data_IF_734642727446
#
_entry.id   IF_734642727446
#
_cell.length_a   1.000
_cell.length_b   1.000
_cell.length_c   1.000
_cell.angle_alpha   90.00
_cell.angle_beta   90.00
_cell.angle_gamma   90.00
#
_symmetry.space_group_name_H-M   'P 1'
#
loop_
_entity.id
_entity.type
_entity.pdbx_description
1 polymer ?
#
# COMPACT_ATOMS: atom_id res chain seq x y z
N UNK A 1 -7.16 2.28 -3.47
CA UNK A 1 -7.88 1.77 -1.65
C UNK A 1 -8.01 0.23 -1.55
N UNK A 2 -8.99 -0.17 -2.58
CA UNK A 2 -9.28 -1.59 -2.35
C UNK A 2 -7.85 -2.64 -2.72
N UNK A 3 -7.19 -1.99 -4.14
CA UNK A 3 -6.08 -2.50 -4.23
C UNK A 3 -5.03 -2.67 -2.69
N UNK A 4 -4.89 -2.01 -1.94
CA UNK A 4 -3.84 -1.86 -1.29
C UNK A 4 -4.40 -2.74 0.00
N UNK A 5 -5.65 -2.97 0.12
CA UNK A 5 -6.15 -3.56 1.22
C UNK A 5 -6.11 -5.07 0.68
N UNK A 6 -6.02 -5.96 -0.71
CA UNK A 6 -6.21 -6.88 -1.37
C UNK A 6 -5.02 -7.08 -1.58
N UNK A 7 -3.85 -6.53 -0.76
CA UNK A 7 -2.08 -6.75 -0.69
C UNK A 7 -1.80 -6.36 -2.29
N UNK A 8 -2.04 -5.82 -3.05
CA UNK A 8 -2.01 -5.12 -4.77
C UNK A 8 -0.62 -4.14 -4.51
N UNK A 9 0.21 -3.95 -5.37
CA UNK A 9 1.09 -3.21 -5.41
C UNK A 9 0.25 -2.21 -6.24
N UNK A 10 0.62 -0.47 -5.64
CA UNK A 10 0.31 0.71 -6.27
C UNK A 10 1.01 1.25 -6.72
N UNK A 11 0.63 2.16 -8.26
CA UNK A 11 1.78 3.14 -8.64
C UNK A 11 1.96 4.28 -7.97
N UNK A 12 2.44 4.87 -7.78
CA UNK A 12 3.16 6.06 -7.03
C UNK A 12 4.11 6.62 -7.44
N UNK A 13 4.15 8.47 -7.65
CA UNK A 13 4.94 9.19 -7.98
C UNK A 13 5.82 9.76 -6.24
N UNK A 14 7.21 9.40 -6.63
CA UNK A 14 7.56 9.65 -5.38
C UNK A 14 9.30 9.73 -5.46
N UNK A 15 10.06 10.11 -4.14
CA UNK A 15 11.29 9.46 -3.81
C UNK A 15 11.57 8.13 -3.43
N UNK A 16 12.41 7.75 -3.99
CA UNK A 16 12.70 5.95 -3.09
C UNK A 16 12.66 5.92 -1.47
N UNK A 17 11.53 4.98 -1.33
CA UNK A 17 11.66 5.25 0.41
C UNK A 17 10.49 4.27 1.09
N UNK A 18 10.41 4.45 2.28
CA UNK A 18 9.18 4.26 2.64
C UNK A 18 8.15 5.03 3.13
N UNK A 19 6.44 4.58 2.66
CA UNK A 19 5.86 5.86 2.51
C UNK A 19 4.59 5.05 3.73
N UNK A 20 4.27 5.77 4.29
CA UNK A 20 2.32 5.94 5.26
C UNK A 20 1.84 6.22 4.06
N UNK A 21 0.72 4.86 4.11
CA UNK A 21 -0.72 4.92 3.27
C UNK A 21 -2.01 5.28 4.42
N UNK A 22 -2.43 6.75 3.80
CA UNK A 22 -3.65 6.44 4.70
C UNK A 22 -4.66 7.13 3.67
N UNK A 23 -6.08 7.31 4.16
CA UNK A 23 -7.15 6.98 3.63
C UNK A 23 -7.74 8.49 4.20
N UNK A 24 -7.77 9.81 3.53
CA UNK A 24 -8.73 10.96 4.81
C UNK A 24 -7.66 11.17 6.29
N UNK A 25 -6.30 10.82 6.15
CA UNK A 25 -6.11 11.14 7.30
C UNK A 25 -5.69 10.17 8.05
N UNK A 26 -6.34 8.72 7.85
CA UNK A 26 -6.21 7.67 8.68
C UNK A 26 -5.47 6.79 8.15
N UNK A 27 -4.36 6.29 9.26
CA UNK A 27 -3.23 5.40 8.77
C UNK A 27 -3.89 3.82 8.58
N UNK A 28 -3.44 3.46 7.27
CA UNK A 28 -4.23 1.46 7.32
C UNK A 28 -2.81 0.91 6.81
N UNK A 29 -1.58 1.54 6.78
CA UNK A 29 -0.36 0.58 6.79
C UNK A 29 0.60 1.28 6.05
N UNK A 30 1.79 0.38 5.70
CA UNK A 30 2.91 0.90 4.90
C UNK A 30 3.09 0.65 3.58
N UNK A 31 3.93 1.26 2.64
CA UNK A 31 4.12 0.79 1.46
C UNK A 31 5.93 1.20 0.98
N UNK A 32 6.67 0.75 0.02
CA UNK A 32 7.83 0.67 -0.36
C UNK A 32 8.13 1.25 -1.68
N UNK A 33 8.08 2.65 -2.11
CA UNK A 33 8.16 2.73 -3.62
C UNK A 33 9.70 2.64 -3.96
N UNK A 34 9.51 2.15 -4.78
CA UNK A 34 10.87 2.41 -5.93
C UNK A 34 10.54 1.63 -7.28
N UNK A 35 10.73 2.41 -8.25
CA UNK A 35 10.50 3.28 -9.33
C UNK A 35 8.75 2.92 -9.86
N UNK A 36 8.90 4.24 -9.24
CA UNK A 36 6.79 4.31 -9.65
C UNK A 36 6.05 3.39 -9.07
N UNK A 37 6.78 2.29 -8.46
CA UNK A 37 6.15 0.97 -7.54
C UNK A 37 5.90 1.27 -6.31
N UNK A 38 4.53 1.51 -5.92
CA UNK A 38 4.81 1.36 -4.12
C UNK A 38 4.28 0.26 -3.77
N UNK A 39 5.05 -1.06 -3.35
CA UNK A 39 5.70 -2.24 -3.13
C UNK A 39 4.82 -2.24 -1.55
N UNK A 40 3.28 -2.96 -1.57
CA UNK A 40 2.53 -3.28 -0.35
C UNK A 40 2.81 -3.84 0.17
N UNK A 41 3.20 -3.15 1.71
CA UNK A 41 3.39 -3.51 3.43
C UNK A 41 2.50 -4.51 3.91
N UNK A 42 1.11 -3.84 3.24
CA UNK A 42 0.20 -4.41 4.37
C UNK A 42 0.39 -6.24 4.37
N UNK A 43 -0.13 -6.60 6.00
CA UNK A 43 0.09 -8.16 6.08
C UNK A 43 -1.32 -9.21 5.59
N UNK A 44 -0.06 -10.12 5.54
CA UNK A 44 -0.85 -10.92 4.38
C UNK A 44 -2.10 -11.60 4.81
N UNK A 45 -2.26 -12.04 5.96
CA UNK A 45 -3.28 -12.23 6.93
C UNK A 45 -4.37 -11.69 7.42
N UNK A 46 -4.32 -10.33 6.85
CA UNK A 46 -5.24 -8.76 7.04
C UNK A 46 -5.97 -9.11 5.60
N UNK A 47 -5.60 -9.35 4.96
CA UNK A 47 -5.91 -8.89 3.49
C UNK A 47 -7.62 -8.82 3.00
N UNK A 48 -8.18 -8.55 2.45
CA UNK A 48 -9.56 -8.15 1.80
C UNK A 48 -9.17 -9.27 0.87
N UNK A 49 -9.64 -10.47 1.44
CA UNK A 49 -10.24 -11.83 0.49
C UNK A 49 -11.45 -11.29 0.35
N UNK A 50 -11.58 -11.03 -1.11
CA UNK A 50 -13.44 -11.17 -1.55
C UNK A 50 -13.66 -12.56 -1.77
N UNK A 51 -14.97 -12.71 -1.24
CA UNK A 51 -14.90 -14.70 -1.50
C UNK A 51 -15.86 -14.20 -2.63
#
# INVERSE_FOLDING_TARGET
MLAYLKGESLTAVGSKGWYLVDVDGFFIGWGKLSEQVLKNHYPKGLRWLAK
#
